data_IF_607037236150
#
_entry.id   IF_607037236150
#
_cell.length_a   1.000
_cell.length_b   1.000
_cell.length_c   1.000
_cell.angle_alpha   90.00
_cell.angle_beta   90.00
_cell.angle_gamma   90.00
#
_symmetry.space_group_name_H-M   'P 1'
#
loop_
_entity.id
_entity.type
_entity.pdbx_description
1 polymer ?
#
# COMPACT_ATOMS: atom_id res chain seq x y z
N UNK A 1 35.49 42.99 31.78
CA UNK A 1 35.80 42.01 31.77
C UNK A 1 35.13 41.16 32.81
N UNK A 2 35.03 40.82 33.84
CA UNK A 2 34.23 40.32 34.78
C UNK A 2 32.90 40.08 34.43
N UNK A 3 32.02 40.31 33.49
CA UNK A 3 30.91 40.16 32.81
C UNK A 3 30.87 39.44 31.88
N UNK A 4 31.97 39.45 30.53
CA UNK A 4 31.85 38.93 30.01
C UNK A 4 32.09 37.47 30.62
N UNK A 5 32.82 36.91 31.04
CA UNK A 5 32.98 35.76 31.74
C UNK A 5 31.89 34.93 32.10
N UNK A 6 30.98 35.70 32.82
CA UNK A 6 30.03 34.96 33.84
C UNK A 6 28.78 35.03 32.20
N UNK A 7 28.49 35.61 30.88
CA UNK A 7 28.10 35.46 30.06
C UNK A 7 28.43 34.03 28.71
N UNK A 8 29.90 34.10 29.60
CA UNK A 8 30.18 33.16 28.02
C UNK A 8 29.86 31.50 29.31
N UNK A 9 30.17 31.32 30.45
CA UNK A 9 29.96 30.73 31.56
C UNK A 9 28.19 29.85 31.14
N UNK A 10 27.50 31.28 31.59
CA UNK A 10 25.71 30.57 31.20
C UNK A 10 25.40 30.53 29.73
N UNK A 11 26.29 31.21 28.46
CA UNK A 11 25.92 30.36 27.37
C UNK A 11 26.04 29.11 26.84
N UNK A 12 27.61 28.38 27.38
CA UNK A 12 27.94 27.42 27.92
C UNK A 12 26.93 25.82 28.58
N UNK A 13 26.36 26.84 29.59
CA UNK A 13 25.46 26.10 30.49
C UNK A 13 24.41 25.73 29.71
N UNK A 14 23.52 26.83 29.02
CA UNK A 14 22.68 26.84 27.99
C UNK A 14 23.16 25.68 26.69
N UNK A 15 23.81 25.53 26.12
CA UNK A 15 24.24 24.65 25.27
C UNK A 15 24.47 23.49 25.85
N UNK A 16 25.10 23.14 26.89
CA UNK A 16 24.66 21.40 27.64
C UNK A 16 23.52 21.24 27.50
N UNK A 17 22.25 22.08 27.94
CA UNK A 17 21.11 21.17 28.70
C UNK A 17 20.60 20.85 26.92
N UNK A 18 20.67 21.50 26.17
CA UNK A 18 20.21 21.21 25.06
C UNK A 18 20.68 19.51 24.44
N UNK A 19 21.79 18.91 24.49
CA UNK A 19 22.17 17.65 24.32
C UNK A 19 21.73 16.85 24.81
N UNK A 20 20.95 16.94 26.27
CA UNK A 20 20.49 15.70 27.11
C UNK A 20 19.15 14.84 26.72
N UNK A 21 18.44 15.90 26.03
CA UNK A 21 17.31 15.57 25.39
C UNK A 21 17.39 14.49 24.18
N UNK A 22 18.67 14.93 23.19
CA UNK A 22 18.67 14.03 22.00
C UNK A 22 19.27 12.88 22.01
N UNK A 23 19.51 13.02 23.22
CA UNK A 23 20.40 11.16 23.83
C UNK A 23 19.31 10.10 24.26
N UNK A 24 18.25 10.82 24.96
CA UNK A 24 17.23 9.87 25.61
C UNK A 24 16.24 9.26 24.36
N UNK A 25 15.49 10.47 23.74
CA UNK A 25 14.96 10.04 21.95
C UNK A 25 15.55 8.79 21.73
N UNK A 26 16.80 8.42 21.20
CA UNK A 26 17.30 7.64 20.23
C UNK A 26 18.50 6.31 21.42
N UNK A 27 18.02 6.64 22.33
CA UNK A 27 18.15 5.25 23.27
C UNK A 27 16.55 4.26 23.38
N UNK A 28 15.54 5.44 23.41
CA UNK A 28 13.99 4.48 23.22
C UNK A 28 14.23 3.63 21.69
N UNK A 29 14.48 4.40 20.72
CA UNK A 29 14.75 3.83 19.54
C UNK A 29 15.53 2.59 19.26
N UNK A 30 16.50 2.97 20.13
CA UNK A 30 17.75 1.68 19.86
C UNK A 30 16.81 0.26 20.29
N UNK A 31 16.21 0.45 21.44
CA UNK A 31 15.38 -0.41 22.33
C UNK A 31 13.71 -0.64 21.79
N UNK A 32 13.15 -0.29 20.75
CA UNK A 32 11.79 -0.01 19.76
C UNK A 32 12.91 -0.84 18.82
N UNK A 33 13.55 -0.58 18.66
CA UNK A 33 14.14 -1.80 17.09
C UNK A 33 14.53 -3.14 17.87
N UNK A 34 15.51 -3.06 18.65
CA UNK A 34 15.79 -4.34 19.07
C UNK A 34 14.43 -4.85 19.50
N UNK A 35 13.20 -4.90 20.52
CA UNK A 35 11.92 -5.37 20.07
C UNK A 35 11.58 -5.80 18.99
N UNK A 36 11.36 -5.22 17.89
CA UNK A 36 10.84 -4.88 16.60
C UNK A 36 11.49 -5.96 15.99
N UNK A 37 12.88 -6.23 16.18
CA UNK A 37 13.55 -7.56 15.90
C UNK A 37 13.23 -9.19 16.25
N UNK A 38 13.17 -8.66 17.46
CA UNK A 38 12.34 -9.66 18.23
C UNK A 38 11.13 -10.17 17.87
N UNK A 39 10.21 -9.32 16.84
CA UNK A 39 8.60 -9.61 16.59
C UNK A 39 7.91 -9.24 18.02
N UNK A 40 8.58 -8.71 19.11
CA UNK A 40 7.93 -7.95 20.55
C UNK A 40 7.34 -6.72 20.08
N UNK A 41 6.17 -6.50 19.52
CA UNK A 41 5.25 -5.74 18.25
C UNK A 41 4.95 -4.49 19.52
N UNK A 42 4.09 -5.23 20.67
CA UNK A 42 3.82 -4.16 21.27
C UNK A 42 4.97 -3.84 22.20
N UNK A 43 6.12 -4.36 22.49
CA UNK A 43 6.85 -3.84 23.34
C UNK A 43 7.72 -2.44 22.47
N UNK A 44 8.17 -3.14 21.40
CA UNK A 44 8.62 -1.72 20.37
C UNK A 44 7.65 -0.82 20.03
N UNK A 45 6.31 -0.30 19.97
CA UNK A 45 5.31 0.45 20.03
C UNK A 45 5.43 1.36 21.16
N UNK A 46 5.42 0.46 22.79
CA UNK A 46 5.83 1.71 23.78
C UNK A 46 7.12 2.01 23.74
N UNK A 47 8.16 1.29 23.73
CA UNK A 47 9.51 2.23 23.16
C UNK A 47 9.45 3.10 22.02
N UNK A 48 8.87 3.56 21.33
CA UNK A 48 8.80 4.17 20.58
C UNK A 48 7.98 5.60 20.88
N UNK A 49 6.96 5.45 21.40
CA UNK A 49 6.09 6.12 21.92
C UNK A 49 6.67 6.68 22.85
N UNK A 50 7.61 6.28 23.87
CA UNK A 50 8.74 6.68 24.74
C UNK A 50 9.49 8.26 24.08
N UNK A 51 10.00 7.60 22.56
CA UNK A 51 11.17 8.10 22.16
C UNK A 51 10.17 9.72 21.89
N UNK A 52 8.78 9.75 21.14
CA UNK A 52 8.27 10.57 20.37
C UNK A 52 7.99 11.44 21.60
N UNK A 53 7.64 10.82 23.07
CA UNK A 53 7.41 11.81 23.89
C UNK A 53 8.71 12.81 24.40
N UNK A 54 9.90 12.48 24.32
CA UNK A 54 10.96 12.96 24.29
C UNK A 54 11.03 14.25 23.01
N UNK A 55 10.54 13.61 21.59
CA UNK A 55 11.14 14.45 20.74
C UNK A 55 9.94 14.33 20.09
N UNK A 56 8.92 14.98 19.33
CA UNK A 56 7.75 15.23 18.85
C UNK A 56 8.50 14.96 17.74
N UNK A 57 9.28 16.03 17.16
CA UNK A 57 9.55 15.76 15.62
C UNK A 57 10.98 14.72 15.27
N UNK A 58 11.19 13.95 15.91
CA UNK A 58 11.82 12.76 15.10
C UNK A 58 10.50 11.44 14.58
N UNK A 59 11.20 12.00 13.29
CA UNK A 59 10.13 11.34 11.84
C UNK A 59 10.54 9.93 12.18
N UNK A 60 11.73 10.02 12.81
CA UNK A 60 12.46 8.45 12.50
C UNK A 60 11.44 7.39 13.80
N UNK A 61 11.28 7.85 14.98
CA UNK A 61 10.30 7.40 15.57
C UNK A 61 9.18 6.97 15.28
N UNK A 62 8.69 8.20 15.13
CA UNK A 62 7.30 8.11 14.51
C UNK A 62 7.02 7.50 13.31
N UNK A 63 7.95 7.06 12.09
CA UNK A 63 7.89 5.78 10.99
C UNK A 63 7.65 4.97 11.62
N UNK A 64 8.73 4.36 12.79
CA UNK A 64 9.19 3.24 13.69
C UNK A 64 7.98 2.77 14.09
N UNK A 65 6.97 3.12 14.87
CA UNK A 65 5.95 3.44 15.01
C UNK A 65 5.01 3.06 14.45
N UNK A 66 4.68 3.91 13.13
CA UNK A 66 3.89 2.96 12.27
C UNK A 66 4.32 1.74 11.85
N UNK A 67 5.12 1.37 11.59
CA UNK A 67 5.90 -0.13 11.34
C UNK A 67 5.35 -1.04 12.49
N UNK A 68 5.75 -0.87 13.71
CA UNK A 68 5.31 -1.41 14.72
C UNK A 68 3.35 -1.78 14.83
N UNK A 69 2.80 -0.47 14.86
CA UNK A 69 1.18 -0.83 14.70
C UNK A 69 1.23 -1.68 13.47
N UNK A 70 1.41 -1.32 12.12
CA UNK A 70 0.92 -2.08 11.14
C UNK A 70 1.17 -3.75 11.00
N UNK A 71 2.38 -4.09 11.82
CA UNK A 71 3.10 -5.62 12.21
C UNK A 71 1.83 -6.14 13.53
N UNK A 72 1.38 -5.37 14.14
CA UNK A 72 -0.23 -5.94 15.19
C UNK A 72 -1.27 -5.44 14.29
N UNK A 73 -1.66 -5.21 13.10
CA UNK A 73 -2.67 -5.37 12.16
C UNK A 73 -3.58 -3.96 13.17
N UNK A 74 -2.50 -3.04 13.47
CA UNK A 74 -3.17 -1.59 13.87
C UNK A 74 -3.19 -0.72 12.57
N UNK A 75 -4.08 -0.83 11.66
CA UNK A 75 -3.70 -0.20 10.36
C UNK A 75 -4.22 1.17 10.09
N UNK A 76 -5.29 1.32 10.53
CA UNK A 76 -5.93 3.11 10.85
C UNK A 76 -5.14 3.79 11.53
N UNK A 77 -4.37 3.12 13.17
CA UNK A 77 -3.10 3.67 13.31
C UNK A 77 -1.83 4.09 13.14
N UNK A 78 -1.84 2.88 12.41
CA UNK A 78 -0.16 3.10 11.44
C UNK A 78 -0.62 4.01 10.27
N UNK A 79 -1.33 4.09 9.78
CA UNK A 79 -1.84 5.22 8.68
C UNK A 79 -1.93 6.63 9.13
N UNK A 80 -1.86 6.71 10.46
CA UNK A 80 -1.79 8.29 11.05
C UNK A 80 -0.10 8.58 11.36
N UNK A 81 0.59 7.39 11.81
CA UNK A 81 1.96 7.31 12.36
C UNK A 81 2.90 7.98 10.61
N UNK A 82 2.30 7.16 9.60
CA UNK A 82 3.33 7.14 8.61
C UNK A 82 2.92 8.13 7.28
N UNK A 83 2.02 9.31 7.51
CA UNK A 83 2.17 10.19 7.52
C UNK A 83 2.04 11.64 8.02
N UNK A 84 2.37 11.22 9.20
CA UNK A 84 2.86 12.25 10.47
C UNK A 84 4.35 12.54 10.01
N UNK A 85 5.06 10.89 9.89
CA UNK A 85 6.52 10.32 9.31
C UNK A 85 6.47 11.14 8.05
N UNK A 86 5.90 11.24 7.48
CA UNK A 86 6.24 11.86 5.85
C UNK A 86 6.33 13.24 5.69
N UNK A 87 5.72 13.79 6.69
CA UNK A 87 5.37 15.63 7.16
C UNK A 87 6.86 16.03 7.90
N UNK A 88 7.01 14.98 8.83
CA UNK A 88 8.09 15.06 9.50
C UNK A 88 9.47 15.00 8.72
N UNK A 89 9.67 14.28 7.75
CA UNK A 89 10.61 13.67 7.50
C UNK A 89 11.54 14.72 5.92
N UNK A 90 12.34 15.23 6.45
CA UNK A 90 12.59 15.96 5.17
C UNK A 90 13.82 15.44 4.39
N UNK A 91 14.02 14.10 4.37
CA UNK A 91 15.38 13.26 3.14
C UNK A 91 13.86 12.59 2.44
N UNK A 92 14.32 12.74 1.48
CA UNK A 92 12.77 12.12 0.46
C UNK A 92 13.14 10.81 0.36
N UNK A 93 13.99 9.63 0.07
CA UNK A 93 13.98 8.25 0.26
C UNK A 93 13.86 8.03 1.59
N UNK A 94 13.81 8.46 2.32
CA UNK A 94 13.11 8.13 4.51
C UNK A 94 11.82 8.50 4.25
N UNK A 95 11.10 10.03 3.25
CA UNK A 95 10.09 9.55 3.18
C UNK A 95 9.08 9.14 1.80
N UNK A 96 9.66 8.26 0.94
CA UNK A 96 9.53 7.72 0.30
C UNK A 96 9.29 6.35 1.07
N UNK A 97 9.33 5.87 2.07
CA UNK A 97 9.62 4.43 2.69
C UNK A 97 8.04 4.99 3.90
N UNK A 98 7.79 5.66 4.07
CA UNK A 98 6.11 6.31 4.98
C UNK A 98 5.20 6.26 3.63
N UNK A 99 5.45 6.73 2.37
CA UNK A 99 4.93 6.29 1.17
C UNK A 99 4.11 5.26 0.77
N UNK A 100 5.68 4.31 0.50
CA UNK A 100 4.86 2.84 0.59
C UNK A 100 4.53 2.39 1.54
N UNK A 101 4.92 2.50 2.24
CA UNK A 101 4.20 1.69 3.61
C UNK A 101 2.65 2.14 3.77
N UNK A 102 1.92 3.11 3.51
CA UNK A 102 0.80 3.87 3.54
C UNK A 102 0.26 3.06 2.32
N UNK A 103 0.96 2.76 1.30
CA UNK A 103 0.49 2.02 0.24
C UNK A 103 0.32 0.44 0.06
N UNK A 104 1.24 -0.17 0.78
CA UNK A 104 0.94 -1.56 1.62
C UNK A 104 -0.99 -2.05 2.40
N UNK A 105 -0.84 -0.81 3.06
CA UNK A 105 -1.82 -0.86 3.78
C UNK A 105 -2.84 -0.62 3.20
N UNK A 106 -3.11 0.05 2.30
CA UNK A 106 -3.90 0.26 1.70
C UNK A 106 -4.28 -0.68 0.13
N UNK A 107 -3.67 -1.32 0.08
CA UNK A 107 -3.51 -2.82 -0.93
C UNK A 107 -4.09 -3.69 -0.27
N UNK A 108 -3.54 -4.42 1.07
CA UNK A 108 -4.10 -5.22 2.22
C UNK A 108 -5.31 -4.78 1.80
N UNK A 109 -6.14 -3.61 2.13
CA UNK A 109 -7.38 -3.40 2.28
C UNK A 109 -8.58 -3.04 0.53
N UNK A 110 -7.59 -3.58 -0.16
CA UNK A 110 -8.16 -3.38 -1.29
C UNK A 110 -8.22 -2.28 -2.39
N UNK A 111 -8.01 -1.36 -1.31
CA UNK A 111 -8.44 0.19 -1.76
C UNK A 111 -7.12 0.73 -2.55
N UNK A 112 -7.27 -0.24 -4.21
CA UNK A 112 -6.20 -0.01 -5.02
C UNK A 112 -6.09 1.46 -5.79
N UNK A 113 -6.79 2.17 -5.45
CA UNK A 113 -6.57 3.45 -6.29
C UNK A 113 -6.09 4.81 -5.56
N UNK A 114 -6.91 4.24 -3.76
CA UNK A 114 -5.72 5.01 -3.07
C UNK A 114 -4.05 4.64 -2.98
N UNK A 115 -4.03 3.01 -2.63
CA UNK A 115 -2.44 2.45 -2.45
C UNK A 115 -1.62 2.92 -4.22
N UNK A 116 -2.29 3.27 -5.26
CA UNK A 116 -1.51 3.35 -6.89
C UNK A 116 -1.34 5.11 -6.10
N UNK A 117 -2.23 5.77 -5.84
CA UNK A 117 -1.52 7.22 -4.80
C UNK A 117 -0.33 7.47 -4.68
N UNK A 118 -0.38 6.79 -3.06
CA UNK A 118 0.62 6.56 -2.23
C UNK A 118 1.99 5.69 -2.77
N UNK A 119 1.95 4.76 -3.72
CA UNK A 119 2.83 4.66 -4.59
C UNK A 119 3.43 5.36 -5.42
N UNK A 120 2.88 6.11 -6.00
CA UNK A 120 3.28 7.48 -7.43
C UNK A 120 3.92 8.16 -6.51
N UNK A 121 3.66 8.47 -5.32
CA UNK A 121 4.57 9.65 -3.80
C UNK A 121 5.45 9.20 -3.29
N UNK A 122 5.04 7.94 -3.70
CA UNK A 122 6.79 7.05 -2.70
C UNK A 122 7.99 7.49 -4.04
N UNK A 123 7.45 6.95 -4.98
CA UNK A 123 8.63 6.95 -6.41
C UNK A 123 8.58 8.45 -6.63
N UNK A 124 7.95 9.48 -6.59
CA UNK A 124 8.40 10.99 -6.66
C UNK A 124 9.46 10.82 -5.69
N UNK A 125 9.68 10.48 -4.77
CA UNK A 125 10.75 10.69 -3.78
C UNK A 125 11.80 9.52 -3.65
N UNK A 126 11.79 8.71 -4.04
CA UNK A 126 12.89 7.48 -4.63
C UNK A 126 12.44 7.14 -5.74
N UNK A 127 12.84 7.62 -6.89
CA UNK A 127 12.59 7.03 -8.24
C UNK A 127 13.05 5.48 -8.73
N UNK A 128 14.16 5.01 -7.74
CA UNK A 128 14.97 4.01 -7.97
C UNK A 128 14.27 2.54 -6.86
N UNK A 129 13.35 2.88 -6.28
CA UNK A 129 12.41 1.47 -5.68
C UNK A 129 11.69 0.96 -6.51
N UNK A 130 12.18 -0.39 -7.11
CA UNK A 130 12.04 -1.38 -7.70
C UNK A 130 10.67 -1.95 -6.49
N UNK A 131 10.58 -2.05 -5.60
CA UNK A 131 9.27 -3.01 -5.12
C UNK A 131 8.46 -2.29 -4.67
N UNK A 132 8.38 -0.51 -5.07
CA UNK A 132 7.38 0.10 -5.23
C UNK A 132 6.69 0.48 -6.41
N UNK A 133 7.93 0.01 -7.57
CA UNK A 133 7.31 -0.07 -9.05
C UNK A 133 6.17 -1.12 -9.01
N UNK A 134 6.88 -2.10 -8.42
CA UNK A 134 6.20 -3.58 -8.83
C UNK A 134 4.53 -3.12 -8.15
N UNK A 135 4.44 -2.74 -6.91
CA UNK A 135 3.33 -3.07 -6.17
C UNK A 135 2.69 -1.82 -6.46
N UNK A 136 2.66 -0.75 -7.47
CA UNK A 136 2.09 0.04 -8.15
C UNK A 136 1.82 -0.61 -9.54
N UNK A 137 2.63 -1.26 -10.07
CA UNK A 137 1.82 -2.06 -11.26
C UNK A 137 0.77 -3.10 -11.11
N UNK A 138 1.19 -3.81 -9.96
CA UNK A 138 0.27 -5.11 -9.38
C UNK A 138 -1.50 -3.98 -9.07
N UNK A 139 -1.33 -2.83 -8.28
CA UNK A 139 -2.36 -2.64 -8.32
C UNK A 139 -3.18 -1.86 -8.88
N UNK A 140 -2.42 -1.29 -10.41
CA UNK A 140 -3.28 -1.18 -11.04
C UNK A 140 -4.07 -1.90 -12.36
N UNK A 141 -3.39 -3.21 -12.03
CA UNK A 141 -3.91 -4.37 -12.71
C UNK A 141 -4.88 -4.99 -11.61
N UNK A 142 -5.23 -4.77 -10.31
CA UNK A 142 -6.13 -4.73 -9.62
C UNK A 142 -7.05 -4.23 -9.55
N UNK A 143 -6.83 -2.84 -9.72
CA UNK A 143 -8.31 -2.11 -9.78
C UNK A 143 -8.74 -1.90 -11.32
N UNK A 144 -8.11 -2.91 -12.05
CA UNK A 144 -9.14 -2.87 -13.37
C UNK A 144 -9.70 -4.07 -13.61
N UNK A 145 -9.21 -5.15 -12.52
CA UNK A 145 -9.97 -6.16 -12.64
C UNK A 145 -11.14 -5.89 -11.57
N UNK A 146 -11.17 -5.29 -10.54
CA UNK A 146 -12.37 -4.97 -9.85
C UNK A 146 -13.45 -4.01 -10.24
N UNK A 147 -12.30 -2.98 -11.57
CA UNK A 147 -13.84 -2.40 -12.58
C UNK A 147 -14.45 -3.08 -13.44
N UNK A 148 -13.95 -4.78 -14.15
CA UNK A 148 -14.69 -5.16 -14.63
C UNK A 148 -15.56 -6.01 -14.43
N UNK A 149 -15.23 -6.14 -13.02
CA UNK A 149 -16.03 -7.55 -12.41
C UNK A 149 -17.51 -6.70 -12.08
N UNK A 150 -16.88 -5.39 -10.92
CA UNK A 150 -18.49 -4.62 -11.26
C UNK A 150 -18.94 -4.13 -12.04
N UNK A 151 -18.70 -4.26 -13.31
CA UNK A 151 -19.47 -4.13 -14.90
C UNK A 151 -19.94 -4.86 -15.11
N UNK A 152 -19.61 -6.38 -14.96
CA UNK A 152 -19.94 -7.96 -15.44
C UNK A 152 -21.19 -7.99 -14.54
N UNK A 153 -21.22 -7.65 -12.81
CA UNK A 153 -22.22 -8.19 -12.17
C UNK A 153 -23.11 -7.26 -12.66
N UNK A 154 -22.99 -5.80 -12.73
CA UNK A 154 -24.27 -5.03 -13.37
C UNK A 154 -24.98 -5.49 -14.17
N UNK A 155 -24.40 -5.90 -15.06
CA UNK A 155 -24.63 -6.59 -16.46
C UNK A 155 -25.66 -7.65 -16.47
N UNK A 156 -24.95 -8.45 -15.79
CA UNK A 156 -25.86 -9.81 -15.03
C UNK A 156 -27.39 -9.29 -14.43
N UNK A 157 -26.99 -8.52 -13.72
CA UNK A 157 -28.29 -8.13 -12.72
C UNK A 157 -29.40 -7.03 -13.52
N UNK A 158 -29.54 -6.75 -14.24
CA UNK A 158 -29.63 -6.01 -15.86
C UNK A 158 -30.36 -6.82 -16.92
N UNK A 159 -29.51 -8.00 -16.86
CA UNK A 159 -30.46 -9.10 -17.81
C UNK A 159 -31.40 -9.68 -17.40
N UNK A 160 -31.23 -10.38 -15.58
CA UNK A 160 -32.21 -10.78 -14.50
C UNK A 160 -33.49 -10.04 -14.80
N UNK A 161 -33.31 -8.65 -14.36
CA UNK A 161 -34.55 -7.67 -14.41
C UNK A 161 -35.25 -7.72 -15.38
N UNK A 162 -34.60 -7.50 -16.57
CA UNK A 162 -35.35 -8.04 -18.30
C UNK A 162 -36.17 -9.35 -18.45
N UNK A 163 -35.59 -10.28 -18.02
CA UNK A 163 -36.49 -11.47 -17.81
C UNK A 163 -37.38 -11.58 -17.39
N UNK A 164 -37.71 -10.97 -15.71
CA UNK A 164 -38.52 -10.98 -14.89
C UNK A 164 -39.52 -10.04 -15.69
N UNK A 165 -38.96 -9.02 -16.12
CA UNK A 165 -40.29 -7.95 -16.69
C UNK A 165 -40.77 -8.13 -18.04
N UNK A 166 -40.49 -9.56 -19.05
CA UNK A 166 -40.59 -10.36 -19.85
C UNK A 166 -41.78 -11.83 -19.45
N UNK A 167 -42.07 -11.91 -18.07
CA UNK A 167 -42.04 -12.77 -17.47
C UNK A 167 -43.52 -12.57 -17.21
N UNK A 168 -43.86 -11.36 -16.44
CA UNK A 168 -45.04 -10.57 -16.07
C UNK A 168 -45.49 -10.05 -17.29
N UNK A 169 -44.84 -9.77 -18.23
CA UNK A 169 -45.80 -9.76 -19.48
C UNK A 169 -46.38 -10.33 -20.56
N UNK A 170 -45.45 -11.53 -20.11
CA UNK A 170 -46.51 -12.80 -21.10
C UNK A 170 -47.66 -13.60 -19.95
N UNK A 171 -47.24 -13.41 -18.59
CA UNK A 171 -48.67 -13.85 -17.78
C UNK A 171 -50.02 -12.84 -17.89
N UNK A 172 -50.23 -11.92 -18.51
CA UNK A 172 -51.26 -10.82 -18.24
C UNK A 172 -52.05 -11.14 -19.43
N UNK A 173 -51.65 -11.68 -20.91
CA UNK A 173 -52.05 -12.34 -22.07
C UNK A 173 -52.43 -13.85 -21.94
N UNK A 174 -52.41 -14.65 -20.88
CA UNK A 174 -52.76 -15.81 -20.65
C UNK A 174 -53.75 -16.08 -19.61
N UNK A 175 -54.30 -15.42 -19.16
CA UNK A 175 -55.07 -15.65 -18.07
C UNK A 175 -56.98 -15.75 -18.54
N UNK A 176 -57.20 -16.33 -19.51
CA UNK A 176 -58.48 -16.61 -20.09
C UNK A 176 -57.88 -18.16 -21.03
N UNK A 177 -58.55 -19.47 -19.94
CA UNK A 177 -59.09 -20.73 -20.06
C UNK A 177 -57.96 -21.58 -19.47
N UNK A 178 -58.60 -22.75 -18.49
CA UNK A 178 -58.59 -23.69 -18.11
C UNK A 178 -57.67 -24.25 -16.52
N UNK A 179 -58.50 -24.10 -16.17
CA UNK A 179 -58.37 -24.95 -14.50
C UNK A 179 -58.38 -26.32 -15.03
N UNK A 180 -57.22 -26.84 -14.41
CA UNK A 180 -56.98 -28.33 -14.14
C UNK A 180 -55.56 -28.64 -14.32
N UNK A 181 -55.15 -28.93 -12.84
CA UNK A 181 -54.05 -30.38 -12.73
C UNK A 181 -53.03 -29.91 -11.70
N UNK A 182 -53.11 -29.96 -10.64
CA UNK A 182 -51.79 -30.40 -9.64
C UNK A 182 -50.87 -31.40 -9.98
N UNK A 183 -49.69 -30.87 -9.35
CA UNK A 183 -48.70 -31.99 -8.50
C UNK A 183 -47.25 -32.42 -9.78
N UNK A 184 -46.50 -31.91 -8.66
CA UNK A 184 -45.39 -32.53 -9.08
C UNK A 184 -44.00 -31.19 -9.31
N UNK A 185 -43.25 -30.51 -8.68
CA UNK A 185 -41.70 -30.76 -8.62
C UNK A 185 -41.02 -29.62 -7.76
N UNK A 186 -41.27 -30.34 -6.26
CA UNK A 186 -39.77 -29.82 -5.19
C UNK A 186 -38.98 -30.63 -5.54
N UNK A 187 -37.68 -30.16 -6.42
CA UNK A 187 -36.08 -30.89 -6.37
C UNK A 187 -35.43 -29.91 -7.31
N UNK A 188 -35.05 -28.85 -7.32
CA UNK A 188 -34.29 -27.88 -7.97
C UNK A 188 -33.67 -26.53 -7.05
N UNK A 189 -33.68 -26.99 -5.40
CA UNK A 189 -32.76 -25.56 -4.92
C UNK A 189 -31.28 -26.30 -4.54
N UNK A 190 -30.90 -26.79 -4.38
CA UNK A 190 -29.81 -27.42 -3.88
C UNK A 190 -28.19 -27.30 -4.67
N UNK A 191 -28.26 -26.89 -5.66
CA UNK A 191 -26.89 -26.91 -7.02
C UNK A 191 -26.53 -25.28 -7.11
N UNK A 192 -27.19 -24.79 -6.45
CA UNK A 192 -26.41 -22.75 -6.97
C UNK A 192 -25.31 -22.50 -5.97
N UNK A 193 -25.35 -23.17 -4.36
CA UNK A 193 -25.07 -22.50 -3.39
C UNK A 193 -23.15 -23.49 -3.81
N UNK A 194 -23.37 -24.83 -4.59
CA UNK A 194 -21.73 -25.24 -4.24
C UNK A 194 -20.94 -24.87 -5.75
N UNK A 195 -21.87 -23.86 -6.49
CA UNK A 195 -20.90 -23.39 -8.07
C UNK A 195 -19.75 -21.49 -6.83
N UNK A 196 -20.79 -21.39 -6.43
CA UNK A 196 -20.24 -20.33 -5.52
C UNK A 196 -19.12 -19.95 -4.90
N UNK A 197 -18.99 -20.95 -4.05
CA UNK A 197 -17.28 -21.54 -3.17
C UNK A 197 -16.34 -21.90 -4.13
N UNK A 198 -16.36 -22.61 -5.21
CA UNK A 198 -15.70 -23.34 -6.33
C UNK A 198 -15.10 -21.54 -6.84
N UNK A 199 -16.07 -20.63 -6.98
CA UNK A 199 -15.19 -19.57 -7.69
C UNK A 199 -14.63 -18.51 -7.19
N UNK A 200 -14.58 -18.68 -5.89
CA UNK A 200 -14.50 -17.47 -5.43
C UNK A 200 -12.64 -18.45 -5.10
N UNK A 201 -12.66 -19.79 -4.90
CA UNK A 201 -11.11 -20.31 -4.79
C UNK A 201 -10.38 -20.13 -5.46
N UNK A 202 -11.01 -20.58 -6.83
CA UNK A 202 -10.43 -20.16 -8.57
C UNK A 202 -9.99 -18.65 -8.28
N UNK A 203 -10.71 -18.16 -8.16
CA UNK A 203 -10.26 -15.96 -8.06
C UNK A 203 -9.28 -16.54 -7.50
N UNK A 204 -8.92 -16.52 -6.63
CA UNK A 204 -7.90 -16.51 -5.54
C UNK A 204 -6.52 -17.42 -5.91
N UNK A 205 -6.61 -18.23 -6.64
CA UNK A 205 -5.28 -19.11 -7.27
C UNK A 205 -5.06 -18.74 -8.29
N UNK A 206 -6.05 -17.67 -9.37
CA UNK A 206 -5.77 -16.92 -10.53
C UNK A 206 -4.83 -15.70 -10.00
N UNK A 207 -5.37 -15.27 -9.13
CA UNK A 207 -4.63 -13.67 -8.57
C UNK A 207 -3.29 -14.60 -8.01
N UNK A 208 -2.80 -15.55 -7.80
CA UNK A 208 -1.47 -16.00 -7.20
C UNK A 208 -0.62 -16.25 -8.57
N UNK A 209 -1.20 -17.28 -9.30
CA UNK A 209 -0.59 -17.26 -10.42
C UNK A 209 -0.55 -16.33 -11.87
N UNK A 210 -0.93 -15.33 -11.59
CA UNK A 210 -1.24 -13.85 -12.33
C UNK A 210 -0.26 -12.94 -11.48
N UNK A 211 -0.27 -12.98 -10.00
CA UNK A 211 0.97 -12.00 -9.48
C UNK A 211 2.32 -12.68 -9.52
N UNK A 212 2.39 -14.48 -9.58
CA UNK A 212 3.54 -14.47 -9.88
C UNK A 212 4.14 -14.47 -11.54
N UNK A 213 3.61 -14.62 -12.39
CA UNK A 213 3.41 -14.20 -14.30
C UNK A 213 4.31 -12.56 -13.93
N UNK A 214 3.24 -11.81 -13.35
CA UNK A 214 3.95 -10.59 -13.60
C UNK A 214 5.38 -10.28 -12.21
N UNK A 215 5.44 -10.91 -11.44
CA UNK A 215 6.79 -10.98 -11.05
C UNK A 215 7.60 -11.46 -12.02
N UNK A 216 7.48 -12.42 -12.40
CA UNK A 216 8.73 -13.14 -13.38
C UNK A 216 8.78 -11.52 -14.52
N UNK A 217 7.58 -10.98 -15.10
CA UNK A 217 7.93 -10.36 -16.02
C UNK A 217 7.89 -8.81 -15.89
N UNK A 218 8.26 -8.41 -14.70
CA UNK A 218 9.22 -7.27 -14.05
C UNK A 218 10.01 -7.65 -13.59
N UNK A 219 10.54 -8.68 -13.15
CA UNK A 219 12.26 -9.00 -12.99
C UNK A 219 13.20 -9.10 -14.95
N UNK A 220 11.97 -9.93 -15.49
CA UNK A 220 12.84 -9.89 -17.18
C UNK A 220 12.84 -8.63 -17.82
N UNK A 221 11.71 -7.42 -17.30
CA UNK A 221 11.91 -6.32 -17.71
C UNK A 221 13.19 -5.33 -16.98
N UNK A 222 13.34 -5.70 -15.74
CA UNK A 222 14.40 -5.22 -15.19
C UNK A 222 15.39 -5.11 -15.52
N UNK A 223 16.02 -7.00 -16.24
CA UNK A 223 17.09 -7.57 -16.65
C UNK A 223 17.36 -6.75 -17.82
N UNK A 224 16.30 -6.50 -18.78
CA UNK A 224 16.49 -6.30 -19.99
C UNK A 224 17.03 -4.42 -19.83
N UNK A 225 16.48 -3.92 -19.26
CA UNK A 225 16.46 -2.72 -18.39
C UNK A 225 18.07 -2.15 -18.49
N UNK A 226 18.80 -2.82 -17.55
CA UNK A 226 19.57 -3.39 -17.13
C UNK A 226 20.61 -3.57 -18.19
N UNK A 227 20.42 -4.60 -18.79
CA UNK A 227 21.64 -4.64 -20.11
C UNK A 227 21.03 -3.82 -21.37
N UNK A 228 20.49 -2.80 -21.26
CA UNK A 228 20.04 -2.01 -21.88
C UNK A 228 21.12 -0.78 -21.57
N UNK A 229 20.79 0.29 -20.41
CA UNK A 229 21.78 0.88 -19.54
C UNK A 229 23.42 0.00 -19.57
N UNK A 230 23.70 -1.06 -19.30
CA UNK A 230 25.10 -1.35 -19.77
C UNK A 230 25.80 -0.93 -21.48
N UNK A 231 24.83 -1.11 -22.21
CA UNK A 231 25.00 -0.93 -23.48
C UNK A 231 25.42 -0.17 -23.62
N UNK A 232 24.40 1.04 -23.64
CA UNK A 232 24.69 2.80 -23.33
C UNK A 232 26.04 3.24 -22.54
N UNK A 233 26.17 2.46 -21.75
CA UNK A 233 27.23 2.99 -20.62
C UNK A 233 28.55 2.34 -21.19
N UNK A 234 28.84 1.14 -21.82
CA UNK A 234 29.25 0.77 -22.70
C UNK A 234 30.08 1.68 -24.28
N UNK A 235 28.90 2.18 -24.86
CA UNK A 235 29.19 3.09 -25.76
C UNK A 235 29.87 3.61 -25.70
N UNK A 236 31.12 3.83 -26.22
CA UNK A 236 32.18 5.46 -26.57
C UNK A 236 31.05 6.60 -26.55
N UNK A 237 31.10 7.44 -25.93
CA UNK A 237 30.91 9.02 -25.62
C UNK A 237 31.50 9.67 -26.97
N UNK A 238 30.39 9.66 -28.23
CA UNK A 238 30.93 10.58 -29.55
C UNK A 238 31.11 11.68 -28.80
N UNK A 239 32.61 12.32 -28.99
CA UNK A 239 32.90 13.81 -29.01
C UNK A 239 32.24 14.53 -30.07
N UNK A 240 31.26 15.28 -29.65
CA UNK A 240 30.49 16.39 -30.51
C UNK A 240 31.96 17.31 -30.73
N UNK A 241 32.22 17.14 -31.77
CA UNK A 241 33.54 18.39 -32.02
C UNK A 241 32.48 19.58 -32.75
N UNK A 242 32.29 20.38 -31.77
CA UNK A 242 31.65 22.05 -31.96
C UNK A 242 32.66 22.44 -32.55
N UNK A 243 32.01 22.83 -34.35
CA UNK A 243 32.75 23.11 -35.09
C UNK A 243 32.71 24.54 -34.50
N UNK A 244 33.42 25.43 -34.64
CA UNK A 244 33.94 27.49 -34.24
C UNK A 244 34.11 27.72 -35.32
N UNK A 245 32.97 28.04 -36.46
CA UNK A 245 33.54 29.09 -37.42
C UNK A 245 33.38 30.08 -37.12
#
# INVERSE_FOLDING_TARGET
>A
MRYLRYILVFALMVLGLAKVGAQNDRNFIRQGNRAYHKQKWAVAETQYRKAISKNQKNAQAVYNLGCALMMQQKDSMAMIQFENASKLETNKMRRAKSYHNMGVVMQQHQQYAQAIGCYENALRCNPQDNATRYNLALCKKLLKNQKQNKQNDKNKNNKNKNKDRNKDKQNKDQNKDQNKDKNKNDKNKNNQNKNNQQNQNNQDKMSKDNAEQLLNAAIQQEKDTKRKMQKAMSQPRRKQYEKNW
#
